data_IF_335873412527
#
_entry.id   IF_335873412527
#
_cell.length_a   1.000
_cell.length_b   1.000
_cell.length_c   1.000
_cell.angle_alpha   90.00
_cell.angle_beta   90.00
_cell.angle_gamma   90.00
#
_symmetry.space_group_name_H-M   'P 1'
#
loop_
_entity.id
_entity.type
_entity.pdbx_description
1 polymer ?
#
# COMPACT_ATOMS: atom_id res chain seq x y z
N UNK A 1 -2.62 -8.76 -11.12
CA UNK A 1 -1.53 -9.42 -10.49
C UNK A 1 -0.12 -8.96 -9.47
N UNK A 2 -0.04 -8.68 -8.56
CA UNK A 2 1.03 -7.94 -7.81
C UNK A 2 2.30 -8.75 -8.35
N UNK A 3 3.39 -7.79 -8.87
CA UNK A 3 4.91 -7.86 -9.25
C UNK A 3 5.61 -8.86 -8.11
N UNK A 4 6.26 -9.65 -8.85
CA UNK A 4 7.04 -11.19 -8.56
C UNK A 4 7.58 -10.93 -7.67
N UNK A 5 8.48 -9.19 -7.72
CA UNK A 5 9.91 -9.56 -7.02
C UNK A 5 9.98 -7.66 -6.94
N UNK A 6 8.85 -7.37 -5.59
CA UNK A 6 8.86 -6.10 -5.12
C UNK A 6 10.41 -5.64 -4.63
N UNK A 7 10.10 -4.15 -5.46
CA UNK A 7 11.65 -3.43 -4.93
C UNK A 7 11.09 -1.86 -4.11
N UNK A 8 11.23 -2.18 -2.82
CA UNK A 8 11.09 -1.38 -2.00
C UNK A 8 11.50 0.26 -2.36
N UNK A 9 10.47 1.08 -2.81
CA UNK A 9 10.63 2.87 -2.97
C UNK A 9 10.14 3.15 -1.71
N UNK A 10 10.61 4.45 -1.27
CA UNK A 10 10.25 5.38 -0.02
C UNK A 10 9.36 6.98 -0.83
N UNK A 11 8.42 7.34 -0.05
CA UNK A 11 7.40 8.27 -0.60
C UNK A 11 8.50 9.28 -0.68
N UNK A 12 8.35 9.80 -2.07
CA UNK A 12 8.59 11.27 -2.46
C UNK A 12 8.44 12.36 -1.44
N UNK A 13 7.19 12.62 -1.15
CA UNK A 13 6.64 13.03 -0.19
C UNK A 13 5.78 12.54 0.98
N UNK A 14 5.39 12.83 2.31
CA UNK A 14 4.45 12.51 2.75
C UNK A 14 2.91 12.30 2.42
N UNK A 15 3.13 12.71 1.51
CA UNK A 15 1.44 12.95 0.71
C UNK A 15 1.27 11.87 0.03
N UNK A 16 2.89 11.19 -0.32
CA UNK A 16 2.43 10.44 -1.43
C UNK A 16 2.66 8.93 -1.37
N UNK A 17 2.01 8.27 -0.02
CA UNK A 17 2.46 6.88 0.67
C UNK A 17 1.67 6.07 -0.63
N UNK A 18 0.39 6.45 -0.50
CA UNK A 18 -0.31 5.49 -1.78
C UNK A 18 -0.02 5.23 -2.95
N UNK A 19 0.89 6.31 -3.96
CA UNK A 19 1.51 6.31 -4.72
C UNK A 19 2.68 5.21 -5.12
N UNK A 20 3.11 5.64 -4.19
CA UNK A 20 4.57 4.98 -3.14
C UNK A 20 3.91 3.09 -3.81
N UNK A 21 2.80 2.88 -2.76
CA UNK A 21 2.18 1.40 -2.31
C UNK A 21 1.75 0.82 -4.05
N UNK A 22 1.13 2.12 -4.48
CA UNK A 22 0.79 1.53 -6.33
C UNK A 22 1.97 1.22 -6.96
N UNK A 23 3.09 1.80 -6.92
CA UNK A 23 4.47 1.49 -7.66
C UNK A 23 5.00 0.53 -7.30
N UNK A 24 5.23 -0.08 -6.12
CA UNK A 24 5.65 -1.13 -5.37
C UNK A 24 5.03 -2.39 -5.83
N UNK A 25 3.35 -1.98 -6.07
CA UNK A 25 2.62 -3.45 -5.89
C UNK A 25 2.40 -3.64 -7.45
N UNK A 26 2.62 -2.67 -8.37
CA UNK A 26 2.34 -3.07 -9.53
C UNK A 26 4.01 -3.07 -10.68
N UNK A 27 4.91 -2.70 -9.99
CA UNK A 27 6.34 -2.34 -10.58
C UNK A 27 6.61 -1.98 -11.82
N UNK A 28 5.41 -0.33 -11.60
CA UNK A 28 5.53 0.60 -12.53
C UNK A 28 6.11 1.90 -11.48
N UNK A 29 6.40 2.60 -12.92
CA UNK A 29 7.63 3.79 -12.37
C UNK A 29 6.29 4.50 -11.75
N UNK A 30 7.12 5.33 -10.41
CA UNK A 30 6.13 6.33 -9.51
C UNK A 30 5.70 7.19 -10.34
N UNK A 31 6.51 8.06 -11.40
CA UNK A 31 6.03 8.93 -12.36
C UNK A 31 5.16 8.80 -13.06
N UNK A 32 5.12 7.32 -13.24
CA UNK A 32 3.72 6.88 -14.64
C UNK A 32 2.59 6.81 -13.20
N UNK A 33 2.90 6.20 -12.05
CA UNK A 33 1.58 6.11 -11.02
C UNK A 33 1.00 7.49 -10.71
N UNK A 34 1.81 8.38 -10.37
CA UNK A 34 1.48 9.71 -10.56
C UNK A 34 0.55 10.53 -11.50
N UNK A 35 0.83 10.15 -12.76
CA UNK A 35 0.29 10.61 -13.98
C UNK A 35 -1.21 10.05 -14.30
N UNK A 36 -1.04 8.79 -13.38
CA UNK A 36 -2.47 7.68 -13.47
C UNK A 36 -3.42 8.37 -12.80
N UNK A 37 -2.58 8.89 -10.77
CA UNK A 37 -3.20 9.50 -10.25
C UNK A 37 -3.92 10.92 -10.28
N UNK A 38 -3.46 11.34 -11.31
CA UNK A 38 -3.39 13.11 -11.83
C UNK A 38 -3.36 13.89 -10.68
N UNK A 39 -2.35 13.53 -9.50
CA UNK A 39 -2.09 14.37 -8.35
C UNK A 39 -0.53 13.70 -7.90
N UNK A 40 0.05 14.79 -7.19
CA UNK A 40 1.13 14.84 -5.87
C UNK A 40 0.48 14.50 -4.57
N UNK A 41 -0.71 14.59 -4.27
CA UNK A 41 -1.44 14.67 -3.22
C UNK A 41 -1.70 13.49 -2.64
N UNK A 42 -2.57 13.24 -1.29
CA UNK A 42 -3.00 12.16 -1.07
C UNK A 42 -3.88 11.43 -2.13
N UNK A 43 -4.00 9.76 -1.87
CA UNK A 43 -5.06 9.39 -2.85
C UNK A 43 -5.62 8.65 -1.56
N UNK A 44 -7.48 8.83 -2.17
CA UNK A 44 -7.88 7.86 -1.22
C UNK A 44 -8.47 6.56 -1.82
N UNK A 45 -8.83 5.46 -0.98
CA UNK A 45 -9.34 4.32 -1.27
C UNK A 45 -10.07 4.01 -2.85
N UNK A 46 -10.94 4.87 -3.27
CA UNK A 46 -11.33 4.63 -4.81
C UNK A 46 -10.27 5.17 -5.71
N UNK A 47 -9.33 6.05 -5.40
CA UNK A 47 -8.49 6.31 -6.44
C UNK A 47 -7.43 5.00 -6.52
N UNK A 48 -6.95 4.43 -5.47
CA UNK A 48 -6.18 2.79 -4.95
C UNK A 48 -6.84 2.40 -5.92
N UNK A 49 -8.56 1.58 -5.50
CA UNK A 49 -9.03 0.94 -6.16
C UNK A 49 -8.97 0.84 -7.70
N UNK A 50 -8.85 1.88 -8.18
CA UNK A 50 -8.96 2.19 -9.84
C UNK A 50 -7.58 1.96 -10.53
N UNK A 51 -7.05 2.60 -9.54
CA UNK A 51 -5.18 2.24 -9.82
C UNK A 51 -4.84 0.96 -10.15
N UNK A 52 -5.31 -0.06 -9.09
CA UNK A 52 -5.15 -1.34 -9.21
C UNK A 52 -5.57 -1.86 -9.99
N UNK A 53 -7.28 -1.67 -10.13
CA UNK A 53 -7.79 -2.89 -11.51
C UNK A 53 -7.28 -2.29 -12.58
N UNK A 54 -6.84 -0.96 -12.97
CA UNK A 54 -5.97 -0.43 -14.07
C UNK A 54 -4.98 -1.62 -14.20
N UNK A 55 -4.16 -2.13 -13.44
CA UNK A 55 -3.09 -3.05 -13.80
C UNK A 55 -4.01 -4.67 -13.20
N UNK A 56 -4.93 -4.97 -13.38
CA UNK A 56 -5.61 -6.26 -12.88
C UNK A 56 -5.47 -6.53 -11.13
N UNK A 57 -5.39 -5.71 -10.37
CA UNK A 57 -4.79 -5.67 -9.17
C UNK A 57 -6.22 -6.00 -8.73
N UNK A 58 -7.33 -6.56 -7.99
CA UNK A 58 -8.95 -6.71 -7.47
C UNK A 58 -8.30 -6.24 -6.11
N UNK A 59 -8.59 -5.11 -5.25
CA UNK A 59 -8.86 -4.69 -3.66
C UNK A 59 -9.94 -5.53 -3.39
N UNK A 60 -9.88 -6.05 -2.25
CA UNK A 60 -11.24 -7.27 -1.33
C UNK A 60 -11.92 -5.64 -0.83
N UNK A 61 -13.35 -5.80 -1.24
CA UNK A 61 -14.38 -5.35 -0.75
C UNK A 61 -14.25 -4.65 0.60
N UNK A 62 -14.03 -5.66 1.48
CA UNK A 62 -14.46 -5.40 2.74
C UNK A 62 -12.71 -4.73 3.74
N UNK A 63 -13.44 -3.78 4.38
CA UNK A 63 -12.37 -3.41 5.48
C UNK A 63 -12.31 -3.94 6.38
N UNK A 64 -11.29 -4.94 6.92
CA UNK A 64 -10.67 -5.93 7.76
C UNK A 64 -9.55 -5.22 8.97
N UNK A 65 -9.97 -5.03 10.20
CA UNK A 65 -9.67 -4.56 11.42
C UNK A 65 -8.43 -5.87 11.66
N UNK A 66 -6.99 -5.88 11.74
CA UNK A 66 -5.74 -6.71 12.05
C UNK A 66 -5.26 -6.11 13.15
N UNK A 67 -4.64 -6.90 14.05
CA UNK A 67 -3.58 -6.73 15.08
C UNK A 67 -2.39 -7.63 14.89
N UNK A 68 -2.44 -8.75 14.48
CA UNK A 68 -1.24 -9.14 14.14
C UNK A 68 -0.94 -9.68 12.58
N UNK A 69 0.62 -9.77 12.51
CA UNK A 69 0.74 -10.32 11.10
C UNK A 69 0.73 -11.52 10.37
N UNK A 70 0.35 -12.29 11.50
CA UNK A 70 -0.25 -14.01 11.27
C UNK A 70 -2.19 -13.65 10.53
N UNK A 71 -2.78 -12.52 10.59
CA UNK A 71 -4.00 -12.66 10.79
C UNK A 71 -3.80 -11.94 8.64
N UNK A 72 -2.84 -11.60 8.34
CA UNK A 72 -2.91 -10.79 6.47
C UNK A 72 -3.04 -11.94 5.83
N UNK A 73 -3.80 -11.73 4.81
CA UNK A 73 -3.99 -12.54 3.60
C UNK A 73 -2.43 -12.46 3.11
N UNK A 74 -1.84 -13.48 1.72
CA UNK A 74 -0.56 -13.70 0.75
C UNK A 74 -0.59 -11.81 0.80
N UNK A 75 -1.25 -11.03 0.33
CA UNK A 75 -0.80 -9.38 -0.08
C UNK A 75 -1.91 -9.11 0.35
N UNK A 76 -2.00 -7.93 0.97
CA UNK A 76 -2.68 -6.57 1.30
C UNK A 76 -2.36 -5.46 1.23
N UNK A 77 -3.25 -4.51 1.40
CA UNK A 77 -3.33 -3.04 1.29
C UNK A 77 -3.47 -2.32 2.83
N UNK A 78 -2.76 -2.01 3.27
CA UNK A 78 -2.80 -1.47 4.78
C UNK A 78 -3.10 -0.32 4.90
N UNK A 79 -3.94 0.31 5.94
CA UNK A 79 -4.21 1.98 6.21
C UNK A 79 -3.65 1.54 7.71
N UNK A 80 -2.94 2.24 7.98
CA UNK A 80 -2.08 2.58 9.22
C UNK A 80 -1.75 3.68 9.80
N UNK A 81 -3.07 3.90 11.35
CA UNK A 81 -2.79 5.23 11.92
C UNK A 81 -1.20 4.78 13.09
N UNK A 82 -0.18 5.50 12.37
CA UNK A 82 1.18 5.58 12.48
C UNK A 82 0.80 7.05 13.56
N UNK A 83 1.77 7.31 14.65
CA UNK A 83 1.85 8.76 15.33
C UNK A 83 1.46 9.73 14.02
N UNK A 84 2.55 10.11 12.90
CA UNK A 84 2.45 11.33 12.56
C UNK A 84 0.66 11.03 11.51
N UNK A 85 0.38 10.42 10.91
CA UNK A 85 -0.92 10.53 10.26
C UNK A 85 -1.53 8.91 10.21
N UNK A 86 -2.45 8.99 9.22
CA UNK A 86 -3.33 8.21 8.64
C UNK A 86 -2.50 7.26 7.40
N UNK A 87 -2.24 6.01 6.79
CA UNK A 87 -0.67 6.09 6.27
C UNK A 87 -1.41 4.64 5.58
N UNK A 88 -1.31 4.99 3.88
CA UNK A 88 -0.65 3.55 3.24
C UNK A 88 0.36 2.63 3.30
N UNK A 89 0.42 1.41 3.23
CA UNK A 89 1.24 0.55 3.46
C UNK A 89 0.89 -0.48 2.53
N UNK A 90 2.18 -1.56 2.08
CA UNK A 90 1.90 -1.99 1.27
C UNK A 90 2.56 -4.04 2.02
N UNK A 91 1.86 -5.22 2.48
CA UNK A 91 1.93 -6.43 2.73
C UNK A 91 1.89 -7.42 1.80
N UNK A 92 3.33 -7.97 1.05
CA UNK A 92 3.23 -9.39 0.62
C UNK A 92 4.46 -10.21 0.89
N UNK A 93 3.60 -11.06 1.03
CA UNK A 93 4.59 -12.39 0.90
C UNK A 93 5.24 -12.34 2.23
N UNK A 94 4.71 -12.09 3.55
CA UNK A 94 5.90 -12.19 5.02
C UNK A 94 6.26 -10.74 5.15
N UNK A 95 6.24 -10.11 4.30
CA UNK A 95 7.23 -8.49 4.50
C UNK A 95 6.70 -7.42 4.17
N UNK A 96 6.66 -6.31 4.55
CA UNK A 96 6.36 -4.87 4.97
C UNK A 96 6.74 -3.97 4.24
N UNK A 97 6.25 -3.60 3.04
CA UNK A 97 6.65 -2.58 1.93
C UNK A 97 6.56 -1.63 1.92
N UNK A 98 6.78 -0.50 3.27
CA UNK A 98 6.20 0.65 3.82
C UNK A 98 7.21 2.10 3.33
N UNK A 99 5.83 2.87 2.93
CA UNK A 99 6.83 3.92 1.92
C UNK A 99 7.35 4.89 2.93
N UNK A 100 7.59 4.69 3.91
CA UNK A 100 7.84 5.69 4.85
C UNK A 100 9.07 5.12 6.33
N UNK A 101 8.79 3.47 6.21
CA UNK A 101 9.50 2.99 7.35
C UNK A 101 10.40 2.10 6.86
N UNK A 102 10.19 1.73 5.83
CA UNK A 102 11.20 0.46 4.63
C UNK A 102 10.84 -0.60 4.84
N UNK A 103 11.85 -1.40 4.21
CA UNK A 103 10.68 -2.83 3.94
C UNK A 103 11.59 -3.84 5.69
N UNK A 104 10.24 -3.81 5.89
CA UNK A 104 10.42 -4.73 7.25
C UNK A 104 9.57 -5.90 8.19
N UNK A 105 10.24 -6.53 9.28
CA UNK A 105 9.39 -7.66 8.95
C UNK A 105 7.95 -7.80 9.68
N UNK A 106 7.60 -6.46 10.26
CA UNK A 106 6.30 -6.89 11.14
C UNK A 106 5.89 -5.02 10.94
N UNK A 107 4.49 -4.81 11.69
CA UNK A 107 4.05 -3.37 11.28
C UNK A 107 4.96 -2.41 12.06
N UNK A 108 4.98 -1.43 10.80
CA UNK A 108 5.61 -0.28 11.99
C UNK A 108 4.54 0.26 12.51
N UNK A 109 5.04 1.53 13.73
CA UNK A 109 4.31 2.14 15.31
C UNK A 109 2.94 2.08 14.77
N UNK A 110 1.67 1.60 14.80
CA UNK A 110 0.40 1.99 14.28
C UNK A 110 -0.64 1.61 15.50
N UNK A 111 -1.77 2.71 15.99
CA UNK A 111 -2.26 2.36 16.73
C UNK A 111 -3.50 1.46 16.05
N UNK A 112 -4.46 1.87 15.00
CA UNK A 112 -5.50 1.49 14.27
C UNK A 112 -4.74 0.77 12.95
N UNK A 113 -5.56 -0.38 12.87
CA UNK A 113 -4.47 -1.48 11.39
C UNK A 113 -5.63 -2.10 10.68
N UNK A 114 -6.20 -1.57 9.23
CA UNK A 114 -7.00 -2.45 8.66
C UNK A 114 -6.35 -2.70 7.13
N UNK A 115 -7.15 -3.43 6.61
CA UNK A 115 -5.99 -4.00 5.40
C UNK A 115 -7.19 -4.57 4.18
N UNK A 116 -7.20 -4.60 3.34
CA UNK A 116 -8.22 -5.04 2.00
C UNK A 116 -7.52 -5.77 1.72
N UNK A 117 -7.43 -7.07 1.05
CA UNK A 117 -6.98 -8.41 0.37
C UNK A 117 -6.59 -7.96 -0.90
N UNK A 118 -5.42 -8.00 -1.98
CA UNK A 118 -5.08 -7.97 -3.06
C UNK A 118 -4.74 -9.02 -3.68
N UNK A 119 -5.41 -8.99 -4.51
CA UNK A 119 -5.58 -10.49 -5.53
C UNK A 119 -5.10 -10.31 -7.01
#
# INVERSE_FOLDING_TARGET
>A
MIAKNIKHIFEPTPLQCGQAVLAMATGIDIKEIVKLCGTENETDLKTMRLIFAHFGISVGNERIAVCKKEQLPKAALLSLETPKCWHWSLYACGKFYDPEYGLIDDFPPSARRYYWELK
#
